data_IF_265719114603
#
_entry.id   IF_265719114603
#
_cell.length_a   1.000
_cell.length_b   1.000
_cell.length_c   1.000
_cell.angle_alpha   90.00
_cell.angle_beta   90.00
_cell.angle_gamma   90.00
#
_symmetry.space_group_name_H-M   'P 1'
#
loop_
_entity.id
_entity.type
_entity.pdbx_description
1 polymer ?
#
# COMPACT_ATOMS: atom_id res chain seq x y z
N UNK A 1 -22.90 -9.41 6.02
CA UNK A 1 -22.90 -9.29 5.04
C UNK A 1 -21.05 -8.78 5.61
N UNK A 2 -20.26 -9.64 4.84
CA UNK A 2 -18.84 -9.81 5.05
C UNK A 2 -18.22 -7.96 4.78
N UNK A 3 -17.38 -7.96 5.14
CA UNK A 3 -16.52 -6.78 4.94
C UNK A 3 -16.39 -6.69 3.37
N UNK A 4 -15.86 -7.43 2.73
CA UNK A 4 -15.79 -7.50 1.13
C UNK A 4 -17.40 -6.64 1.09
N UNK A 5 -18.20 -7.29 0.92
CA UNK A 5 -19.54 -6.87 0.62
C UNK A 5 -20.00 -5.19 0.97
N UNK A 6 -19.33 -4.87 1.98
CA UNK A 6 -19.94 -3.51 2.49
C UNK A 6 -18.44 -2.52 1.60
N UNK A 7 -17.66 -3.65 1.08
CA UNK A 7 -16.48 -2.46 0.41
C UNK A 7 -17.00 -2.07 -1.03
N UNK A 8 -17.43 -3.41 -1.74
CA UNK A 8 -17.99 -3.62 -2.59
C UNK A 8 -19.27 -2.29 -2.77
N UNK A 9 -20.19 -1.98 -1.84
CA UNK A 9 -21.38 -1.36 -2.17
C UNK A 9 -21.03 0.27 -1.71
N UNK A 10 -20.34 0.26 -0.67
CA UNK A 10 -19.64 1.64 -0.40
C UNK A 10 -18.67 2.34 -1.86
N UNK A 11 -18.35 1.49 -2.28
CA UNK A 11 -16.96 2.10 -3.55
C UNK A 11 -17.84 1.77 -5.04
N UNK A 12 -18.67 1.08 -5.08
CA UNK A 12 -19.80 0.77 -6.34
C UNK A 12 -18.58 0.20 -7.01
N UNK A 13 -17.73 -0.87 -6.82
CA UNK A 13 -16.64 -1.82 -6.90
C UNK A 13 -17.36 -2.46 -8.28
N UNK A 14 -17.26 -2.61 -9.42
CA UNK A 14 -17.62 -3.31 -10.63
C UNK A 14 -16.93 -4.64 -10.24
N UNK A 15 -17.80 -5.39 -10.60
CA UNK A 15 -17.45 -7.31 -10.70
C UNK A 15 -15.95 -7.55 -10.95
N UNK A 16 -15.04 -7.30 -11.78
CA UNK A 16 -13.74 -7.81 -11.93
C UNK A 16 -12.71 -7.02 -10.15
N UNK A 17 -13.20 -6.05 -10.30
CA UNK A 17 -12.31 -5.66 -8.63
C UNK A 17 -13.45 -6.08 -7.99
N UNK A 18 -14.35 -6.65 -7.31
CA UNK A 18 -15.04 -7.15 -6.38
C UNK A 18 -13.96 -8.59 -6.25
N UNK A 19 -14.49 -9.36 -7.13
CA UNK A 19 -14.01 -10.59 -7.41
C UNK A 19 -12.36 -10.25 -6.92
N UNK A 20 -11.41 -9.94 -7.09
CA UNK A 20 -10.41 -9.83 -6.85
C UNK A 20 -10.32 -9.53 -5.37
N UNK A 21 -10.88 -8.87 -4.91
CA UNK A 21 -10.89 -8.62 -3.28
C UNK A 21 -11.56 -9.56 -2.89
N UNK A 22 -12.90 -10.18 -3.10
CA UNK A 22 -13.36 -11.75 -2.03
C UNK A 22 -11.78 -12.77 -2.38
N UNK A 23 -10.59 -12.88 -3.41
CA UNK A 23 -9.37 -13.63 -3.79
C UNK A 23 -8.57 -12.85 -2.40
N UNK A 24 -8.57 -11.54 -2.48
CA UNK A 24 -7.70 -10.89 -1.78
C UNK A 24 -8.53 -11.65 -0.10
N UNK A 25 -9.57 -11.54 0.31
CA UNK A 25 -10.00 -11.68 1.96
C UNK A 25 -9.69 -12.90 1.64
N UNK A 26 -10.34 -14.01 1.21
CA UNK A 26 -9.79 -15.44 1.34
C UNK A 26 -8.52 -15.59 1.60
N UNK A 27 -7.90 -15.22 1.49
CA UNK A 27 -5.90 -15.70 0.95
C UNK A 27 -5.76 -14.62 2.75
N UNK A 28 -5.83 -13.36 2.48
CA UNK A 28 -5.73 -12.09 3.53
C UNK A 28 -5.84 -12.71 4.84
N UNK A 29 -7.04 -13.30 5.08
CA UNK A 29 -8.00 -13.65 6.50
C UNK A 29 -6.94 -14.40 7.02
N UNK A 30 -6.24 -15.33 6.28
CA UNK A 30 -5.69 -16.78 6.83
C UNK A 30 -3.70 -16.35 6.81
N UNK A 31 -3.33 -15.51 6.39
CA UNK A 31 -2.25 -15.16 6.53
C UNK A 31 -1.94 -14.32 7.40
N UNK A 32 -0.97 -14.33 8.19
CA UNK A 32 -0.44 -13.54 9.53
C UNK A 32 0.70 -12.92 8.50
N UNK A 33 0.72 -11.64 8.65
CA UNK A 33 2.02 -11.24 7.70
C UNK A 33 2.52 -10.83 9.14
N UNK A 34 3.04 -10.66 10.01
CA UNK A 34 4.28 -10.84 10.67
C UNK A 34 5.31 -12.11 10.60
N UNK A 35 4.16 -13.09 10.73
CA UNK A 35 4.97 -14.79 11.34
C UNK A 35 4.65 -15.59 10.34
N UNK A 36 3.74 -15.66 9.20
CA UNK A 36 3.41 -16.82 8.31
C UNK A 36 4.71 -17.04 7.34
N UNK A 37 5.09 -17.76 7.13
CA UNK A 37 6.60 -17.92 6.31
C UNK A 37 5.97 -17.91 4.67
N UNK A 38 7.08 -17.83 3.86
CA UNK A 38 6.46 -18.14 2.02
C UNK A 38 5.98 -19.18 1.87
N UNK A 39 6.23 -20.20 2.54
CA UNK A 39 6.09 -21.93 2.07
C UNK A 39 3.97 -21.70 2.35
N UNK A 40 3.72 -21.27 3.87
CA UNK A 40 2.47 -21.22 4.37
C UNK A 40 1.52 -20.00 3.62
N UNK A 41 2.40 -19.02 3.10
CA UNK A 41 1.56 -17.97 2.48
C UNK A 41 0.95 -18.84 0.53
N UNK A 42 2.03 -18.98 0.12
CA UNK A 42 2.16 -20.22 -1.12
C UNK A 42 1.09 -21.13 -0.88
N UNK A 43 0.85 -22.16 0.54
CA UNK A 43 0.01 -23.05 0.47
C UNK A 43 -1.51 -22.57 0.70
N UNK A 44 -1.90 -21.53 1.23
CA UNK A 44 -3.04 -20.77 1.75
C UNK A 44 -3.40 -20.07 0.22
N UNK A 45 -2.47 -19.85 -0.27
CA UNK A 45 -3.20 -19.06 -1.93
C UNK A 45 -3.57 -20.35 -2.89
N UNK A 46 -2.60 -21.39 -2.99
CA UNK A 46 -2.96 -22.41 -3.49
C UNK A 46 -4.64 -23.13 -3.35
N UNK A 47 -4.69 -23.39 -2.13
CA UNK A 47 -5.85 -23.72 -1.54
C UNK A 47 -7.30 -22.85 -1.64
N UNK A 48 -6.61 -21.56 -1.70
CA UNK A 48 -7.78 -20.51 -1.93
C UNK A 48 -8.04 -19.97 -3.24
N UNK A 49 -7.31 -20.16 -4.54
CA UNK A 49 -7.76 -20.06 -5.28
C UNK A 49 -7.44 -21.10 -6.43
N UNK A 50 -8.77 -21.21 -7.40
CA UNK A 50 -8.69 -21.81 -8.11
C UNK A 50 -8.82 -21.05 -9.73
N UNK A 51 -8.49 -21.94 -10.76
CA UNK A 51 -7.73 -21.15 -11.99
C UNK A 51 -9.42 -20.43 -12.42
N UNK A 52 -9.14 -20.06 -13.44
CA UNK A 52 -8.05 -19.32 -14.21
C UNK A 52 -7.36 -18.32 -13.44
N UNK A 53 -7.04 -18.37 -12.09
CA UNK A 53 -6.70 -17.08 -11.65
C UNK A 53 -5.63 -17.84 -10.54
N UNK A 54 -4.25 -17.76 -11.22
CA UNK A 54 -3.01 -17.95 -10.04
C UNK A 54 -2.26 -17.16 -9.50
N UNK A 55 -2.14 -16.84 -7.90
CA UNK A 55 -1.42 -16.07 -7.19
C UNK A 55 -0.17 -16.77 -6.89
N UNK A 56 0.62 -16.22 -7.87
CA UNK A 56 2.29 -16.45 -7.75
C UNK A 56 2.99 -15.53 -5.78
N UNK A 57 3.22 -16.38 -5.20
CA UNK A 57 4.06 -15.73 -4.16
C UNK A 57 5.84 -15.25 -5.01
N UNK A 58 6.15 -14.18 -4.59
CA UNK A 58 6.93 -14.41 -5.26
C UNK A 58 8.42 -14.70 -4.79
N UNK A 59 9.11 -15.35 -5.27
CA UNK A 59 10.27 -16.04 -4.83
C UNK A 59 11.37 -15.46 -3.85
N UNK A 60 11.98 -14.33 -4.45
CA UNK A 60 12.40 -12.97 -4.22
C UNK A 60 12.63 -12.73 -3.24
N UNK A 61 11.57 -12.10 -2.62
CA UNK A 61 11.09 -12.06 -1.09
C UNK A 61 10.53 -12.67 0.33
N UNK A 62 11.03 -12.80 1.33
CA UNK A 62 10.66 -13.18 2.70
C UNK A 62 9.17 -12.87 3.03
N UNK A 63 8.31 -11.79 2.51
CA UNK A 63 7.40 -11.20 2.67
C UNK A 63 6.18 -12.02 1.65
N UNK A 64 4.46 -12.03 2.09
CA UNK A 64 3.56 -12.11 1.33
C UNK A 64 3.71 -11.42 0.81
N UNK A 65 3.43 -11.30 -1.06
CA UNK A 65 3.28 -10.31 -1.91
C UNK A 65 2.00 -10.62 -2.63
N UNK A 66 1.22 -9.96 -3.53
CA UNK A 66 0.16 -10.65 -3.82
C UNK A 66 -0.15 -9.28 -5.43
N UNK A 67 0.10 -10.08 -6.35
CA UNK A 67 -0.35 -9.33 -8.05
C UNK A 67 -1.57 -9.70 -8.67
N UNK A 68 -2.16 -8.75 -8.65
CA UNK A 68 -3.91 -8.27 -9.86
C UNK A 68 -3.38 -8.03 -10.75
N UNK A 69 -3.41 -8.78 -11.80
CA UNK A 69 -3.38 -8.79 -13.25
C UNK A 69 -5.07 -8.60 -13.88
N UNK A 70 -4.96 -6.89 -14.32
CA UNK A 70 -5.93 -6.60 -14.78
C UNK A 70 -6.31 -5.77 -15.70
N UNK A 71 -6.33 -5.83 -16.61
CA UNK A 71 -7.02 -4.85 -18.07
C UNK A 71 -6.83 -3.67 -17.51
N UNK A 72 -6.15 -2.54 -18.61
CA UNK A 72 -6.40 -0.92 -18.53
C UNK A 72 -7.65 -0.72 -18.77
N UNK A 73 -8.03 0.37 -17.83
CA UNK A 73 -9.46 1.06 -17.52
C UNK A 73 -10.45 0.59 -16.32
N UNK A 74 -10.40 -0.88 -15.84
CA UNK A 74 -10.98 -1.88 -15.51
C UNK A 74 -11.07 -0.61 -13.53
N UNK A 75 -10.02 0.07 -13.11
CA UNK A 75 -9.64 0.99 -12.37
C UNK A 75 -9.05 0.56 -11.10
N UNK A 76 -7.81 -0.16 -11.73
CA UNK A 76 -6.31 -1.05 -10.65
C UNK A 76 -6.70 0.33 -9.62
N UNK A 77 -6.57 1.36 -9.73
CA UNK A 77 -6.58 2.71 -8.20
C UNK A 77 -7.29 2.27 -7.14
N UNK A 78 -8.88 2.06 -7.80
CA UNK A 78 -9.85 1.89 -7.18
C UNK A 78 -9.95 0.74 -6.38
N UNK A 79 -9.38 -0.42 -6.98
CA UNK A 79 -9.33 -2.03 -6.33
C UNK A 79 -7.95 -1.60 -5.24
N UNK A 80 -6.95 -0.74 -5.70
CA UNK A 80 -6.02 -0.64 -4.44
C UNK A 80 -6.29 0.40 -3.07
N UNK A 81 -7.12 0.94 -3.23
CA UNK A 81 -7.68 1.75 -2.49
C UNK A 81 -8.63 1.01 -1.57
N UNK A 82 -9.70 -0.17 -2.19
CA UNK A 82 -10.47 -1.43 -1.67
C UNK A 82 -9.73 -2.43 -0.99
N UNK A 83 -8.35 -2.11 -1.65
CA UNK A 83 -7.27 -3.58 -0.57
C UNK A 83 -6.83 -2.37 0.54
N UNK A 84 -6.13 -1.09 0.65
CA UNK A 84 -5.94 -0.66 1.45
C UNK A 84 -7.12 -0.35 2.75
N UNK A 85 -8.04 -0.10 2.23
CA UNK A 85 -9.05 0.30 3.33
C UNK A 85 -9.50 -1.11 3.83
N UNK A 86 -9.47 -2.53 3.01
CA UNK A 86 -9.41 -3.71 3.50
C UNK A 86 -8.37 -3.91 4.78
N UNK A 87 -7.55 -3.90 4.43
CA UNK A 87 -6.23 -4.02 5.73
C UNK A 87 -6.30 -3.60 6.53
N UNK A 88 -6.51 -1.89 6.32
CA UNK A 88 -7.12 -0.75 7.76
C UNK A 88 -8.06 -1.40 8.50
N UNK A 89 -9.12 -2.29 8.40
CA UNK A 89 -10.21 -2.23 8.91
C UNK A 89 -9.90 -3.71 9.46
N UNK A 90 -9.44 -4.61 9.06
CA UNK A 90 -9.35 -6.32 8.94
C UNK A 90 -8.41 -6.18 9.78
N UNK A 91 -7.07 -5.89 9.74
CA UNK A 91 -5.57 -5.96 10.30
C UNK A 91 -5.43 -5.28 10.86
N UNK A 92 -5.77 -3.61 10.86
CA UNK A 92 -5.32 -2.48 11.95
C UNK A 92 -4.27 -2.02 10.89
N UNK A 93 -3.70 -2.32 10.23
CA UNK A 93 -2.77 -1.37 9.38
C UNK A 93 -2.85 -0.26 8.99
N UNK A 94 -1.74 0.42 8.61
CA UNK A 94 -1.77 2.30 9.10
C UNK A 94 -0.76 3.12 8.21
N UNK A 95 -0.02 2.16 7.97
CA UNK A 95 0.93 2.34 6.73
C UNK A 95 1.14 2.32 5.50
N UNK A 96 0.96 3.02 4.60
CA UNK A 96 0.83 2.27 2.99
C UNK A 96 1.50 2.91 1.84
N UNK A 97 2.16 2.73 1.26
CA UNK A 97 3.91 3.09 0.78
C UNK A 97 3.27 2.64 -1.06
N UNK A 98 2.66 3.71 -1.55
CA UNK A 98 2.27 3.41 -2.68
C UNK A 98 3.40 4.21 -3.70
N UNK A 99 4.10 3.11 -4.35
CA UNK A 99 4.96 3.20 -5.40
C UNK A 99 4.62 3.29 -7.19
N UNK A 100 4.83 4.38 -8.07
CA UNK A 100 4.72 5.22 -9.05
C UNK A 100 5.59 4.90 -10.22
N UNK A 101 5.42 3.82 -11.16
CA UNK A 101 6.33 3.99 -11.99
C UNK A 101 7.05 5.01 -13.24
N UNK A 102 6.16 6.36 -12.44
CA UNK A 102 6.46 7.50 -13.71
C UNK A 102 5.99 8.85 -12.78
N UNK A 103 6.49 9.84 -13.65
CA UNK A 103 5.71 11.10 -13.04
C UNK A 103 4.18 11.03 -13.31
N UNK A 104 3.50 10.66 -14.61
CA UNK A 104 2.35 11.08 -14.60
C UNK A 104 1.14 9.79 -13.88
N UNK A 105 1.76 8.69 -13.89
CA UNK A 105 1.32 7.64 -12.57
C UNK A 105 1.09 8.80 -11.18
N UNK A 106 2.42 9.20 -11.00
CA UNK A 106 2.53 9.67 -9.72
C UNK A 106 1.65 10.55 -9.37
N UNK A 107 1.85 11.46 -10.30
CA UNK A 107 0.47 12.73 -10.24
C UNK A 107 -0.62 12.76 -9.81
N UNK A 108 -0.93 11.57 -10.86
CA UNK A 108 -2.68 11.12 -10.77
C UNK A 108 -2.84 10.45 -9.72
N UNK A 109 -2.05 9.40 -8.59
CA UNK A 109 -2.26 9.20 -7.40
C UNK A 109 -2.25 9.94 -6.64
N UNK A 110 -1.73 10.82 -6.48
CA UNK A 110 -1.48 12.13 -5.49
C UNK A 110 -2.71 13.12 -5.30
N UNK A 111 -3.57 13.12 -6.50
CA UNK A 111 -4.85 13.90 -7.25
C UNK A 111 -5.26 12.56 -6.18
N UNK A 112 -5.73 11.90 -6.96
CA UNK A 112 -6.60 10.61 -6.27
C UNK A 112 -6.44 10.37 -4.96
N UNK A 113 -5.54 10.34 -4.26
CA UNK A 113 -5.20 10.53 -2.25
C UNK A 113 -6.05 11.79 -2.06
N UNK A 114 -6.56 12.46 -2.50
CA UNK A 114 -7.29 14.29 -1.72
C UNK A 114 -8.20 13.46 -1.69
N UNK A 115 -9.07 13.98 -0.53
CA UNK A 115 -10.67 13.98 -0.48
C UNK A 115 -11.40 15.24 -1.24
N UNK A 116 -12.26 14.30 -1.79
CA UNK A 116 -13.21 15.54 -2.34
C UNK A 116 -12.58 15.26 -4.43
N UNK A 117 -11.67 14.93 -4.34
CA UNK A 117 -11.38 14.65 -6.03
C UNK A 117 -12.23 13.61 -6.17
N UNK A 118 -12.49 13.75 -7.92
CA UNK A 118 -14.10 12.96 -8.37
C UNK A 118 -13.83 11.85 -8.39
N UNK A 119 -12.22 11.37 -8.94
CA UNK A 119 -11.87 10.13 -8.62
C UNK A 119 -10.96 9.47 -7.69
N UNK A 120 -11.98 10.45 -6.23
CA UNK A 120 -10.70 9.92 -5.06
C UNK A 120 -11.04 8.32 -5.02
N UNK A 121 -9.17 7.85 -4.34
CA UNK A 121 -9.64 6.20 -4.07
C UNK A 121 -10.06 5.61 -3.73
N UNK A 122 -10.61 6.39 -2.21
CA UNK A 122 -11.82 5.80 -1.39
C UNK A 122 -13.05 6.39 -1.40
N UNK A 123 -13.40 6.55 -2.66
CA UNK A 123 -14.73 7.27 -2.60
C UNK A 123 -15.88 6.07 -2.45
N UNK A 124 -16.95 6.64 -1.48
CA UNK A 124 -17.56 5.91 -0.89
C UNK A 124 -17.30 4.93 0.46
N UNK A 125 -16.22 5.55 0.88
CA UNK A 125 -15.54 5.27 2.39
C UNK A 125 -15.27 6.03 3.47
N UNK A 126 -15.40 7.73 2.57
CA UNK A 126 -14.65 9.13 3.21
C UNK A 126 -15.34 9.48 4.67
N UNK A 127 -16.76 8.66 5.12
CA UNK A 127 -16.96 8.47 6.49
C UNK A 127 -15.94 7.93 7.40
N UNK A 128 -15.56 6.89 6.90
CA UNK A 128 -15.09 5.50 7.75
C UNK A 128 -13.56 5.43 7.62
N UNK A 129 -13.02 6.09 6.66
CA UNK A 129 -11.80 6.46 6.36
C UNK A 129 -11.11 7.70 7.22
N UNK A 130 -12.18 8.71 7.46
CA UNK A 130 -11.67 9.87 8.35
C UNK A 130 -10.85 10.71 6.62
N UNK A 131 -9.62 11.61 6.98
CA UNK A 131 -8.45 11.96 6.28
C UNK A 131 -6.83 11.51 6.14
N UNK A 132 -7.56 10.35 5.61
CA UNK A 132 -5.50 10.19 5.41
C UNK A 132 -4.66 11.05 5.08
N UNK A 133 -4.00 11.27 6.02
CA UNK A 133 -2.64 11.71 6.09
C UNK A 133 -1.78 11.08 4.78
N UNK A 134 -1.44 12.27 3.69
CA UNK A 134 -0.62 11.79 2.60
C UNK A 134 0.44 12.79 2.90
N UNK A 135 1.78 11.86 2.22
CA UNK A 135 3.01 12.01 2.37
C UNK A 135 3.73 11.59 1.16
N UNK A 136 4.54 12.81 0.13
CA UNK A 136 4.47 12.56 -1.21
C UNK A 136 6.04 13.15 -1.37
N UNK A 137 7.17 13.09 -2.09
CA UNK A 137 8.25 13.75 -2.70
C UNK A 137 8.32 15.33 -2.54
N UNK A 138 6.86 16.28 -2.29
CA UNK A 138 7.33 17.37 -1.47
C UNK A 138 7.44 17.69 0.05
N UNK A 139 6.34 17.10 0.45
CA UNK A 139 6.26 17.21 1.88
C UNK A 139 7.06 15.92 2.86
N UNK A 140 7.43 14.89 2.36
CA UNK A 140 8.16 13.88 3.20
C UNK A 140 8.91 14.23 4.32
N UNK A 141 9.74 15.36 4.32
CA UNK A 141 10.57 15.93 5.31
C UNK A 141 9.54 16.22 6.68
N UNK A 142 8.65 16.95 6.32
CA UNK A 142 6.95 17.17 7.32
C UNK A 142 6.43 15.86 8.14
N UNK A 143 7.22 14.66 7.80
CA UNK A 143 6.88 13.68 8.96
C UNK A 143 7.35 13.57 10.34
N UNK A 144 6.24 13.05 11.05
CA UNK A 144 6.82 13.85 12.72
C UNK A 144 7.59 12.38 13.35
N UNK A 145 8.71 13.01 13.39
CA UNK A 145 9.84 11.89 14.19
C UNK A 145 9.95 12.10 15.79
N UNK A 146 10.21 11.35 16.53
CA UNK A 146 11.05 12.07 17.70
C UNK A 146 11.71 10.57 17.77
N UNK A 147 13.06 10.88 18.82
CA UNK A 147 14.16 10.47 19.31
C UNK A 147 14.19 10.38 20.53
N UNK A 148 14.23 8.89 20.94
CA UNK A 148 14.03 8.89 22.58
C UNK A 148 15.55 7.54 22.74
N UNK A 149 16.28 8.56 23.38
CA UNK A 149 17.98 6.96 24.10
C UNK A 149 18.36 7.15 22.61
N UNK A 150 18.45 7.83 21.56
CA UNK A 150 19.22 7.50 20.25
C UNK A 150 17.79 6.87 19.02
N UNK A 151 16.97 6.42 19.68
CA UNK A 151 16.45 5.14 18.97
C UNK A 151 15.35 5.85 18.08
N UNK A 152 15.06 5.85 17.05
CA UNK A 152 13.94 6.63 16.15
C UNK A 152 12.25 6.04 16.77
N UNK A 153 11.43 6.34 16.86
CA UNK A 153 10.39 6.47 17.88
C UNK A 153 9.51 7.33 16.97
N UNK A 154 8.63 6.45 16.09
CA UNK A 154 7.67 7.01 15.00
C UNK A 154 6.08 6.96 15.92
N UNK A 155 5.74 8.07 16.04
CA UNK A 155 4.12 7.97 16.79
C UNK A 155 3.18 7.51 16.46
N UNK A 156 2.65 6.08 17.22
CA UNK A 156 1.66 5.59 16.89
C UNK A 156 0.62 6.72 16.86
N UNK A 157 0.09 6.69 15.64
CA UNK A 157 -1.14 7.32 14.85
C UNK A 157 -2.19 6.70 14.72
N UNK A 158 -4.00 7.10 15.20
CA UNK A 158 -5.21 7.07 14.52
C UNK A 158 -5.08 6.83 13.37
N UNK A 159 -4.67 7.48 12.51
CA UNK A 159 -4.73 7.86 11.19
C UNK A 159 -3.85 6.79 10.40
N UNK A 160 -4.87 6.73 9.32
CA UNK A 160 -4.46 6.17 8.20
C UNK A 160 -3.13 7.10 7.63
N UNK A 161 -1.61 6.39 7.40
CA UNK A 161 -1.13 7.14 6.28
C UNK A 161 -0.85 6.56 5.04
N UNK A 162 -0.91 7.67 4.35
CA UNK A 162 -0.16 7.00 2.80
C UNK A 162 1.17 7.72 2.39
N UNK A 163 1.88 6.99 1.70
CA UNK A 163 3.07 7.56 1.11
C UNK A 163 3.03 7.15 -0.04
N UNK A 164 3.34 8.24 -1.06
CA UNK A 164 3.59 8.39 -2.27
C UNK A 164 4.53 8.73 -3.21
N UNK A 165 5.40 8.05 -3.78
CA UNK A 165 6.45 7.98 -4.24
C UNK A 165 6.64 7.34 -5.49
N UNK A 166 7.40 8.47 -6.79
CA UNK A 166 8.10 8.23 -8.01
C UNK A 166 8.81 6.61 -7.68
N UNK A 167 9.21 5.68 -8.54
CA UNK A 167 10.14 5.09 -8.24
C UNK A 167 11.40 5.23 -8.61
N UNK A 168 11.80 5.94 -9.58
CA UNK A 168 12.75 7.41 -10.27
C UNK A 168 13.05 8.14 -8.97
N UNK A 169 12.69 8.33 -7.70
CA UNK A 169 13.47 9.11 -6.90
C UNK A 169 13.53 8.16 -5.73
N UNK A 170 13.94 6.66 -5.60
CA UNK A 170 14.05 6.22 -4.56
C UNK A 170 14.91 5.05 -5.24
N UNK A 171 15.07 5.10 -5.80
CA UNK A 171 16.39 3.95 -6.50
C UNK A 171 17.67 4.62 -7.17
N UNK A 172 18.42 4.36 -6.63
CA UNK A 172 19.78 4.76 -7.01
C UNK A 172 20.50 4.16 -8.33
N UNK A 173 20.85 5.29 -9.26
CA UNK A 173 21.49 5.06 -10.44
C UNK A 173 23.00 5.59 -10.23
N UNK A 174 24.25 4.28 -10.56
CA UNK A 174 25.17 4.57 -10.00
C UNK A 174 25.98 5.43 -8.60
N UNK A 175 26.48 6.24 -9.06
CA UNK A 175 26.92 7.19 -7.67
C UNK A 175 25.99 8.09 -7.45
N UNK A 176 24.70 8.16 -7.95
CA UNK A 176 23.71 9.15 -6.80
C UNK A 176 23.08 8.78 -6.41
N UNK A 177 23.31 9.20 -4.86
CA UNK A 177 22.19 8.75 -3.89
C UNK A 177 21.49 9.90 -3.86
N UNK A 178 19.91 9.29 -3.92
CA UNK A 178 18.43 10.26 -3.79
C UNK A 178 18.55 10.63 -2.24
N UNK A 179 17.66 11.66 -2.16
CA UNK A 179 17.39 12.34 -1.68
C UNK A 179 16.64 10.99 -0.18
N UNK A 180 16.04 9.97 -0.67
CA UNK A 180 15.36 9.65 -0.06
C UNK A 180 16.40 8.88 0.87
N UNK A 181 17.49 8.05 0.56
CA UNK A 181 18.42 7.76 1.61
C UNK A 181 19.22 8.89 2.11
N UNK A 182 19.16 9.91 2.10
CA UNK A 182 19.99 10.50 2.64
C UNK A 182 19.63 10.87 3.97
N UNK A 183 20.47 11.30 4.95
CA UNK A 183 20.26 11.60 6.24
C UNK A 183 19.95 13.14 6.11
N UNK A 184 19.03 13.51 6.93
CA UNK A 184 18.10 14.42 6.96
C UNK A 184 17.71 14.89 8.46
N UNK A 185 18.40 16.12 8.85
CA UNK A 185 18.51 16.41 10.34
C UNK A 185 17.06 16.62 11.01
N UNK A 186 16.18 17.40 9.79
CA UNK A 186 14.63 16.98 10.46
C UNK A 186 13.96 15.56 11.12
N UNK A 187 14.57 14.71 10.01
CA UNK A 187 14.22 13.02 10.29
C UNK A 187 14.86 12.33 11.49
N UNK A 188 16.57 13.10 11.28
CA UNK A 188 17.30 12.42 12.32
C UNK A 188 17.72 11.31 11.49
N UNK A 189 17.40 10.74 10.43
CA UNK A 189 18.32 10.01 9.61
C UNK A 189 17.54 9.88 7.85
N UNK A 190 17.68 8.72 7.23
CA UNK A 190 17.22 8.96 6.33
C UNK A 190 15.49 8.63 6.08
N UNK A 191 14.86 9.04 5.03
CA UNK A 191 12.87 8.35 4.71
C UNK A 191 13.34 6.99 4.54
N UNK A 192 13.99 6.51 4.20
CA UNK A 192 13.69 4.78 4.01
C UNK A 192 14.42 4.40 5.76
N UNK A 193 14.48 4.91 6.45
CA UNK A 193 14.75 4.01 8.01
C UNK A 193 13.92 4.48 8.76
N UNK A 194 12.95 5.70 8.08
CA UNK A 194 11.05 6.14 8.64
C UNK A 194 10.36 5.14 8.46
N UNK A 195 10.99 4.49 7.19
CA UNK A 195 9.79 3.52 6.83
C UNK A 195 9.87 2.16 7.15
N UNK A 196 11.27 1.74 7.40
CA UNK A 196 11.72 0.78 8.00
C UNK A 196 11.40 0.64 9.56
N UNK A 197 11.18 1.45 9.94
CA UNK A 197 10.55 1.75 11.41
C UNK A 197 9.40 1.14 11.63
N UNK A 198 8.50 0.84 10.59
CA UNK A 198 6.87 0.63 10.62
C UNK A 198 6.76 -0.78 10.77
N UNK A 199 6.24 -0.96 11.87
CA UNK A 199 5.92 -2.87 11.71
C UNK A 199 4.79 -3.24 10.74
N UNK A 200 3.95 -2.24 10.06
CA UNK A 200 2.80 -2.69 9.55
C UNK A 200 2.48 -2.05 8.25
N UNK A 201 4.07 -1.69 7.15
CA UNK A 201 3.84 -1.02 6.11
C UNK A 201 3.54 -2.21 4.98
N UNK A 202 2.78 -1.45 4.43
CA UNK A 202 1.88 -2.13 2.92
C UNK A 202 2.68 -1.36 1.96
N UNK A 203 3.51 -1.90 0.84
CA UNK A 203 3.64 -1.27 -0.16
C UNK A 203 3.17 -2.03 -1.23
N UNK A 204 2.45 -0.78 -1.73
CA UNK A 204 1.59 -1.08 -3.27
C UNK A 204 2.36 -0.26 -4.63
N UNK A 205 2.30 -1.79 -5.23
CA UNK A 205 2.98 -0.89 -6.89
C UNK A 205 2.10 -1.43 -7.60
N UNK A 206 2.16 0.27 -8.21
CA UNK A 206 0.87 0.36 -10.17
C UNK A 206 2.07 0.19 -10.83
N UNK A 207 1.52 -0.68 -11.85
CA UNK A 207 2.05 -1.52 -13.13
C UNK A 207 3.10 -1.78 -13.10
N UNK A 208 3.47 -2.78 -11.77
CA UNK A 208 4.15 -3.69 -11.37
C UNK A 208 5.50 -4.44 -12.02
N UNK A 209 4.68 -4.84 -13.53
CA UNK A 209 5.60 -5.45 -14.87
C UNK A 209 6.99 -4.11 -14.68
N UNK A 210 6.65 -2.87 -14.38
CA UNK A 210 7.51 -1.73 -14.92
C UNK A 210 8.44 -1.69 -14.18
N UNK A 211 8.76 -2.71 -13.13
CA UNK A 211 9.80 -2.80 -11.80
C UNK A 211 10.87 -3.61 -12.14
#
# INVERSE_FOLDING_TARGET
MSSVDKIKWAMSLREPQYEALQYFDAISSKIEYRTSSKAEAEKIASENCQAPHTISVDKEFDFPSFCFDMTTGIGKSRLMGACIYYLYKTKGYKHFFILAPGNTIYDKMRREAVPGHPKYMFKGLEAEMGRPKVYDGENYLSYPVRYIQEEMVVEKTSDIQIFIFNISKIFTRGDIEFKFHKFNENLGGSFADVLRSFDDLVICMDEAHRY
#
